data_IF_108018104498
#
_entry.id   IF_108018104498
#
_cell.length_a   1.000
_cell.length_b   1.000
_cell.length_c   1.000
_cell.angle_alpha   90.00
_cell.angle_beta   90.00
_cell.angle_gamma   90.00
#
_symmetry.space_group_name_H-M   'P 1'
#
loop_
_entity.id
_entity.type
_entity.pdbx_description
1 polymer ?
#
# COMPACT_ATOMS: atom_id res chain seq x y z
N UNK A 1 -27.46 2.35 -0.14
CA UNK A 1 -26.47 1.39 0.44
C UNK A 1 -25.36 0.47 0.07
N UNK A 2 -24.17 0.21 1.17
CA UNK A 2 -23.12 -0.46 0.31
C UNK A 2 -22.77 -1.03 1.61
N UNK A 3 -22.39 -2.43 1.40
CA UNK A 3 -21.36 -3.43 2.98
C UNK A 3 -19.96 -2.66 2.70
N UNK A 4 -19.01 -2.50 3.72
CA UNK A 4 -17.66 -2.16 3.24
C UNK A 4 -17.17 -3.52 4.50
N UNK A 5 -16.43 -3.83 4.35
CA UNK A 5 -15.16 -4.55 5.20
C UNK A 5 -13.62 -3.67 5.04
N UNK A 6 -13.13 -3.99 6.32
CA UNK A 6 -11.66 -3.22 6.06
C UNK A 6 -11.04 -3.97 7.19
N UNK A 7 -9.81 -4.13 6.66
CA UNK A 7 -8.55 -4.49 7.35
C UNK A 7 -7.34 -3.81 7.55
N UNK A 8 -6.77 -3.01 9.29
CA UNK A 8 -5.72 -2.09 9.03
C UNK A 8 -5.20 -2.31 10.19
N UNK A 9 -3.73 -2.69 9.89
CA UNK A 9 -2.31 -3.13 10.36
C UNK A 9 -2.64 -2.04 12.01
N UNK A 10 -2.34 -2.76 13.03
CA UNK A 10 -1.74 -1.67 14.03
C UNK A 10 -1.05 -1.64 14.97
N UNK A 11 0.03 -0.48 15.21
CA UNK A 11 1.32 -0.36 15.92
C UNK A 11 1.49 0.16 16.81
N UNK A 12 1.44 0.21 18.18
CA UNK A 12 1.77 0.97 19.25
C UNK A 12 0.12 1.22 19.82
N UNK A 13 -1.01 0.44 19.36
CA UNK A 13 -2.25 0.74 19.56
C UNK A 13 -2.77 1.92 18.64
N UNK A 14 -2.18 2.47 17.65
CA UNK A 14 -2.61 3.11 16.37
C UNK A 14 -2.44 2.76 15.13
N UNK A 15 -3.43 3.00 13.94
CA UNK A 15 -3.86 2.06 12.71
C UNK A 15 -2.57 2.74 12.15
N UNK A 16 -1.47 1.96 11.66
CA UNK A 16 -0.41 2.37 10.77
C UNK A 16 0.06 1.06 10.06
N UNK A 17 0.75 1.56 8.52
CA UNK A 17 0.96 0.47 8.04
C UNK A 17 -0.18 0.03 7.02
N UNK A 18 -0.18 -1.38 6.64
CA UNK A 18 -1.47 -1.96 5.75
C UNK A 18 -2.69 -1.60 6.23
N UNK A 19 -3.59 -1.26 4.78
CA UNK A 19 -5.03 -1.38 4.93
C UNK A 19 -5.25 -1.53 3.93
N UNK A 20 -6.51 -2.38 3.88
CA UNK A 20 -7.04 -3.02 3.09
C UNK A 20 -8.54 -3.17 3.05
N UNK A 21 -9.41 -2.84 1.87
CA UNK A 21 -10.64 -2.37 1.77
C UNK A 21 -11.66 -3.52 0.73
N UNK A 22 -12.75 -3.91 1.40
CA UNK A 22 -13.62 -4.53 0.19
C UNK A 22 -15.04 -4.20 0.27
N UNK A 23 -15.83 -3.71 -1.21
CA UNK A 23 -16.84 -3.63 -1.09
C UNK A 23 -17.96 -4.53 -1.96
N UNK A 24 -18.98 -4.67 -1.29
CA UNK A 24 -20.25 -5.09 -1.29
C UNK A 24 -21.54 -4.71 -1.38
N UNK A 25 -22.31 -4.86 -2.35
CA UNK A 25 -24.00 -4.85 -2.19
C UNK A 25 -24.42 -4.69 -0.86
N UNK A 26 -25.63 -4.00 -0.73
CA UNK A 26 -26.00 -4.11 0.74
C UNK A 26 -26.32 -5.44 1.34
N UNK A 27 -26.49 -6.28 0.65
CA UNK A 27 -27.74 -7.67 0.90
C UNK A 27 -26.60 -8.44 0.55
N UNK A 28 -25.47 -8.10 0.43
CA UNK A 28 -23.59 -8.90 0.16
C UNK A 28 -23.40 -10.16 1.29
N UNK A 29 -23.47 -11.08 1.34
CA UNK A 29 -22.88 -11.82 2.31
C UNK A 29 -21.64 -11.39 3.34
N UNK A 30 -21.94 -11.27 4.22
CA UNK A 30 -20.35 -10.84 5.00
C UNK A 30 -19.37 -11.72 4.83
N UNK A 31 -19.43 -12.85 5.13
CA UNK A 31 -18.55 -14.21 4.72
C UNK A 31 -17.52 -13.96 2.94
N UNK A 32 -18.29 -14.07 2.84
CA UNK A 32 -18.28 -13.83 1.26
C UNK A 32 -17.21 -12.73 0.98
N UNK A 33 -17.76 -11.49 1.86
CA UNK A 33 -16.72 -10.07 1.98
C UNK A 33 -15.35 -10.62 2.24
N UNK A 34 -15.17 -11.18 3.75
CA UNK A 34 -14.33 -11.42 4.45
C UNK A 34 -13.19 -12.49 3.78
N UNK A 35 -14.12 -13.61 2.94
CA UNK A 35 -12.91 -14.33 2.29
C UNK A 35 -12.17 -13.45 1.29
N UNK A 36 -12.89 -12.78 0.22
CA UNK A 36 -12.43 -12.08 -0.82
C UNK A 36 -11.43 -10.49 -0.22
N UNK A 37 -11.15 -10.02 1.14
CA UNK A 37 -10.89 -9.53 2.16
C UNK A 37 -9.06 -10.11 2.42
N UNK A 38 -9.61 -11.74 3.02
CA UNK A 38 -8.59 -12.45 3.31
C UNK A 38 -7.55 -12.42 2.43
N UNK A 39 -8.18 -13.28 1.13
CA UNK A 39 -7.51 -13.59 -0.31
C UNK A 39 -6.68 -12.37 -0.63
N UNK A 40 -7.08 -11.22 -0.81
CA UNK A 40 -6.22 -9.64 -1.56
C UNK A 40 -5.18 -9.60 -0.09
N UNK A 41 -5.53 -10.08 1.24
CA UNK A 41 -4.42 -9.59 2.20
C UNK A 41 -3.48 -10.71 1.48
N UNK A 42 -3.66 -11.89 1.22
CA UNK A 42 -2.45 -12.54 1.38
C UNK A 42 -2.03 -12.49 -0.09
N UNK A 43 -2.57 -11.87 -0.64
CA UNK A 43 -1.60 -11.75 -2.21
C UNK A 43 -0.25 -10.44 -1.80
N UNK A 44 -1.17 -9.17 -1.13
CA UNK A 44 -0.42 -8.40 -1.39
C UNK A 44 0.39 -8.32 0.05
N UNK A 45 0.54 -9.28 0.85
CA UNK A 45 1.71 -9.39 1.51
C UNK A 45 2.37 -10.70 1.25
N UNK A 46 2.44 -11.12 0.66
CA UNK A 46 2.89 -12.38 -0.03
C UNK A 46 4.47 -11.99 -1.28
N UNK A 47 4.56 -10.70 -1.55
CA UNK A 47 5.68 -10.12 -2.31
C UNK A 47 6.30 -9.01 -1.20
N UNK A 48 7.44 -9.22 -1.27
CA UNK A 48 8.13 -8.16 -0.56
C UNK A 48 8.40 -6.76 -1.82
N UNK A 49 8.74 -5.82 -1.52
CA UNK A 49 9.31 -4.62 -2.30
C UNK A 49 10.28 -3.70 -2.25
N UNK A 50 10.29 -4.05 -1.02
CA UNK A 50 11.58 -2.67 -0.44
C UNK A 50 12.36 -4.23 0.55
N UNK A 51 13.91 -3.88 0.30
CA UNK A 51 14.75 -4.48 1.13
C UNK A 51 15.83 -3.44 1.36
N UNK A 52 16.92 -3.88 1.87
CA UNK A 52 17.94 -3.18 2.61
C UNK A 52 19.16 -3.35 1.41
N UNK A 53 19.28 -2.20 0.73
CA UNK A 53 20.15 -2.23 0.02
C UNK A 53 21.81 -1.09 0.74
N UNK A 54 22.52 -0.80 -0.84
CA UNK A 54 23.92 -0.40 0.09
C UNK A 54 23.71 1.16 0.37
N UNK A 55 22.96 1.90 -0.05
CA UNK A 55 21.97 3.31 0.35
C UNK A 55 21.43 3.61 1.51
N UNK A 56 20.85 2.58 2.01
CA UNK A 56 19.21 2.41 2.98
C UNK A 56 18.31 1.55 1.99
N UNK A 57 17.55 2.06 2.69
CA UNK A 57 16.38 1.55 1.23
C UNK A 57 15.94 1.30 -0.05
N UNK A 58 16.25 0.29 -0.17
CA UNK A 58 15.97 0.29 -2.22
C UNK A 58 14.92 -0.55 -2.71
N UNK A 59 14.18 -0.17 -3.56
CA UNK A 59 13.23 -1.42 -4.22
C UNK A 59 13.78 -2.38 -4.76
N UNK A 60 13.22 -3.84 -4.32
CA UNK A 60 13.93 -5.44 -4.70
C UNK A 60 13.66 -5.28 -6.19
N UNK A 61 13.15 -4.66 -6.75
CA UNK A 61 12.91 -5.44 -8.35
C UNK A 61 12.73 -4.07 -9.30
N UNK A 62 11.83 -4.79 -10.19
CA UNK A 62 11.52 -3.24 -11.07
C UNK A 62 9.90 -3.17 -11.13
N UNK A 63 8.99 -3.71 -10.26
CA UNK A 63 8.06 -3.57 -9.98
C UNK A 63 7.57 -2.75 -8.12
N UNK A 64 7.21 -1.80 -8.15
CA UNK A 64 6.31 -1.68 -6.52
C UNK A 64 5.69 -1.32 -6.62
N UNK A 65 4.60 -1.62 -5.19
CA UNK A 65 3.10 -1.33 -4.90
C UNK A 65 3.17 -0.94 -3.69
N UNK A 66 1.82 -0.27 -3.24
CA UNK A 66 1.72 0.53 -2.33
C UNK A 66 0.66 1.15 -2.26
N UNK A 67 0.13 1.80 -1.21
CA UNK A 67 -0.73 2.70 -0.91
C UNK A 67 -0.43 4.16 -0.47
N UNK A 68 -0.95 5.31 -1.02
CA UNK A 68 -1.02 6.54 -0.55
C UNK A 68 -1.76 6.92 0.39
N UNK A 69 -0.85 7.33 1.19
CA UNK A 69 -1.27 7.87 2.70
C UNK A 69 -1.10 9.14 2.96
N UNK A 70 -2.08 9.84 4.16
CA UNK A 70 -1.68 11.35 4.26
C UNK A 70 -0.89 11.15 5.82
N UNK A 71 0.01 11.99 5.96
CA UNK A 71 0.39 12.24 7.33
C UNK A 71 -0.09 14.06 7.48
N UNK A 72 -1.15 13.97 8.31
CA UNK A 72 -1.64 15.61 8.71
C UNK A 72 -0.70 16.08 8.97
N UNK A 73 0.44 15.89 9.87
CA UNK A 73 1.17 16.77 10.56
C UNK A 73 2.17 17.44 9.52
N UNK A 74 2.06 16.94 8.18
CA UNK A 74 3.34 17.06 7.19
C UNK A 74 2.53 18.41 6.75
N UNK A 75 3.92 19.53 6.99
CA UNK A 75 3.78 20.82 6.21
C UNK A 75 3.95 21.07 4.96
N UNK A 76 4.58 19.65 4.11
CA UNK A 76 5.33 19.56 2.71
C UNK A 76 4.10 19.23 1.41
N UNK A 77 2.87 19.02 2.50
CA UNK A 77 1.56 18.64 1.24
C UNK A 77 1.79 17.13 0.49
N UNK A 78 3.01 16.22 0.86
CA UNK A 78 3.53 15.67 0.12
C UNK A 78 2.85 14.29 0.44
N UNK A 79 2.12 13.30 -0.12
CA UNK A 79 1.65 12.08 0.19
C UNK A 79 2.68 11.05 0.90
N UNK A 80 1.87 10.45 1.68
CA UNK A 80 3.19 9.33 2.18
C UNK A 80 2.94 8.19 1.52
N UNK A 81 3.78 7.34 1.63
CA UNK A 81 3.44 6.08 0.87
C UNK A 81 3.89 4.84 1.90
N UNK A 82 2.49 3.85 1.94
CA UNK A 82 2.90 2.61 2.71
C UNK A 82 3.29 1.82 1.92
N UNK A 83 4.29 0.92 1.82
CA UNK A 83 5.29 0.26 0.49
C UNK A 83 5.18 -1.09 2.03
N UNK A 84 4.95 -2.48 1.65
CA UNK A 84 5.55 -3.45 2.56
C UNK A 84 4.91 -3.66 4.38
N UNK A 85 3.87 -2.42 4.18
CA UNK A 85 3.41 -2.24 5.63
C UNK A 85 4.38 -1.22 6.40
N UNK A 86 5.15 -0.57 5.70
CA UNK A 86 6.02 1.13 6.48
C UNK A 86 5.89 2.12 5.61
N UNK A 87 5.79 2.80 6.46
CA UNK A 87 5.79 4.06 5.85
C UNK A 87 6.99 4.91 5.49
N UNK A 88 6.87 5.96 3.91
CA UNK A 88 7.81 6.16 3.21
C UNK A 88 7.28 6.71 2.67
N UNK A 89 8.49 8.02 3.00
CA UNK A 89 8.24 9.21 2.84
C UNK A 89 8.04 9.97 1.03
N UNK A 90 7.72 10.53 0.70
CA UNK A 90 7.89 11.19 -0.97
C UNK A 90 9.38 11.47 -1.07
N UNK A 91 10.15 11.85 -0.72
CA UNK A 91 12.02 11.97 -0.44
C UNK A 91 12.83 10.42 -0.37
N UNK A 92 12.59 9.95 0.46
CA UNK A 92 12.43 7.94 0.69
C UNK A 92 12.25 7.79 -0.48
N UNK A 93 11.38 7.35 -1.35
CA UNK A 93 10.66 6.69 -2.10
C UNK A 93 11.72 7.49 -3.45
N UNK A 94 11.74 8.87 -3.19
CA UNK A 94 12.24 9.71 -4.66
C UNK A 94 14.42 9.11 -4.63
N UNK A 95 14.70 8.77 -3.67
CA UNK A 95 16.03 8.83 -3.25
C UNK A 95 16.38 6.82 -3.77
N UNK A 96 15.24 6.29 -3.75
CA UNK A 96 15.29 4.57 -3.90
C UNK A 96 15.35 4.76 -6.02
N UNK A 97 14.39 5.74 -6.50
CA UNK A 97 14.32 5.61 -7.90
C UNK A 97 15.42 6.46 -8.58
N UNK A 98 16.14 7.08 -7.73
CA UNK A 98 17.82 7.20 -7.88
C UNK A 98 18.47 5.75 -8.86
N UNK A 99 18.38 4.83 -8.61
CA UNK A 99 18.89 3.70 -8.93
C UNK A 99 18.90 3.23 -10.13
N UNK A 100 17.26 3.85 -11.06
CA UNK A 100 17.04 3.65 -12.46
C UNK A 100 16.67 4.87 -13.42
N UNK A 101 18.36 5.05 -13.46
CA UNK A 101 18.84 6.03 -14.52
C UNK A 101 18.64 5.49 -15.58
N UNK A 102 17.82 5.92 -16.71
CA UNK A 102 17.59 6.30 -17.78
C UNK A 102 16.48 5.02 -18.12
N UNK A 103 15.99 4.92 -17.31
CA UNK A 103 14.91 4.02 -17.34
C UNK A 103 13.31 4.65 -17.72
N UNK A 104 12.43 3.43 -18.35
CA UNK A 104 11.48 4.49 -18.76
C UNK A 104 9.95 4.06 -17.69
N UNK A 105 9.57 4.62 -16.98
CA UNK A 105 8.59 4.46 -15.79
C UNK A 105 6.85 4.30 -16.23
N UNK A 106 6.12 3.87 -15.30
CA UNK A 106 4.71 3.70 -15.61
C UNK A 106 4.21 3.81 -14.13
N UNK A 107 3.34 4.21 -14.06
CA UNK A 107 2.27 4.62 -12.71
C UNK A 107 1.20 4.82 -13.42
N UNK A 108 0.41 3.30 -12.40
CA UNK A 108 -0.68 3.08 -12.49
C UNK A 108 -1.45 2.95 -10.63
N UNK A 109 -2.30 4.42 -10.91
CA UNK A 109 -3.54 4.63 -10.02
C UNK A 109 -4.92 3.52 -9.57
N UNK A 110 -5.29 2.58 -9.08
CA UNK A 110 -6.29 2.33 -8.26
C UNK A 110 -7.06 2.28 -7.31
N UNK A 111 -8.47 1.95 -7.48
CA UNK A 111 -9.30 2.16 -6.13
C UNK A 111 -8.72 1.31 -4.85
N UNK A 112 -8.99 1.79 -4.20
CA UNK A 112 -8.25 1.04 -2.86
C UNK A 112 -9.74 -0.14 -2.37
N UNK A 113 -10.80 -0.53 -3.11
CA UNK A 113 -11.45 -1.59 -3.06
C UNK A 113 -11.43 -2.63 -4.25
N UNK A 114 -10.88 -2.51 -5.49
CA UNK A 114 -11.24 -3.08 -6.68
C UNK A 114 -10.15 -4.18 -6.33
N UNK A 115 -10.24 -4.89 -6.95
CA UNK A 115 -9.41 -6.42 -7.18
C UNK A 115 -8.42 -6.35 -8.15
N UNK A 116 -6.80 -6.82 -7.91
CA UNK A 116 -5.71 -6.42 -8.68
C UNK A 116 -5.56 -8.25 -9.48
#
# INVERSE_FOLDING_TARGET
>A
MMLSLEAVEVKGGQRAGYEFQVHGAANADPFDLMTRLLERMRHDLATTYLVKGDLGLAISGMTVRGQFTCDPESADYMPLLVIDGREVSWEQFGRMLMTFEGWRIHLEIQDPSEEV
#
